data_IF_158852826992
#
_entry.id   IF_158852826992
#
_cell.length_a   1.000
_cell.length_b   1.000
_cell.length_c   1.000
_cell.angle_alpha   90.00
_cell.angle_beta   90.00
_cell.angle_gamma   90.00
#
_symmetry.space_group_name_H-M   'P 1'
#
loop_
_entity.id
_entity.type
_entity.pdbx_description
1 polymer ?
#
# COMPACT_ATOMS: atom_id res chain seq x y z
N UNK A 1 -13.87 -12.38 25.31
CA UNK A 1 -15.33 -12.78 24.55
C UNK A 1 -15.92 -11.87 23.43
N UNK A 2 -15.94 -12.64 21.97
CA UNK A 2 -16.64 -11.74 21.20
C UNK A 2 -17.96 -11.59 21.61
N UNK A 3 -18.52 -9.69 20.48
CA UNK A 3 -19.77 -9.48 21.18
C UNK A 3 -21.36 -10.53 20.75
N UNK A 4 -21.06 -11.48 19.60
CA UNK A 4 -22.25 -12.23 19.49
C UNK A 4 -21.94 -13.29 20.56
N UNK A 5 -20.43 -14.00 21.30
CA UNK A 5 -20.48 -14.77 22.38
C UNK A 5 -21.40 -14.47 23.68
N UNK A 6 -20.86 -12.74 23.29
CA UNK A 6 -22.09 -11.80 24.78
C UNK A 6 -23.42 -12.57 24.68
N UNK A 7 -23.96 -12.24 23.53
CA UNK A 7 -25.29 -12.38 23.21
C UNK A 7 -25.64 -13.73 23.40
N UNK A 8 -24.73 -14.64 23.02
CA UNK A 8 -25.27 -16.00 23.05
C UNK A 8 -25.37 -16.91 24.41
N UNK A 9 -24.52 -15.88 25.43
CA UNK A 9 -23.92 -16.32 26.65
C UNK A 9 -25.29 -15.49 28.05
N UNK A 10 -25.95 -14.05 27.41
CA UNK A 10 -26.20 -13.16 27.96
C UNK A 10 -25.97 -12.96 29.24
N UNK A 11 -27.42 -14.60 29.06
CA UNK A 11 -28.05 -14.61 31.37
C UNK A 11 -26.98 -15.06 32.01
N UNK A 12 -25.94 -15.65 31.48
CA UNK A 12 -24.60 -16.22 32.46
C UNK A 12 -23.86 -14.74 32.77
N UNK A 13 -23.45 -14.09 31.44
CA UNK A 13 -23.04 -12.79 31.70
C UNK A 13 -23.05 -12.10 33.15
N UNK A 14 -25.14 -11.81 32.73
CA UNK A 14 -25.68 -11.30 33.50
C UNK A 14 -25.71 -11.41 34.82
N UNK A 15 -25.24 -12.92 35.34
CA UNK A 15 -25.60 -13.36 36.64
C UNK A 15 -24.30 -13.27 37.36
N UNK A 16 -23.28 -13.05 36.67
CA UNK A 16 -21.86 -12.44 37.37
C UNK A 16 -22.14 -10.41 38.12
N UNK A 17 -23.53 -9.74 37.48
CA UNK A 17 -23.50 -8.69 37.90
C UNK A 17 -22.56 -7.54 37.64
N UNK A 18 -21.92 -7.71 36.46
CA UNK A 18 -20.90 -6.72 35.80
C UNK A 18 -21.02 -5.49 35.71
N UNK A 19 -20.26 -4.53 36.68
CA UNK A 19 -20.69 -2.99 36.86
C UNK A 19 -19.74 -2.27 36.16
N UNK A 20 -18.62 -3.15 35.14
CA UNK A 20 -18.21 -2.25 34.03
C UNK A 20 -17.95 -2.95 32.78
N UNK A 21 -17.84 -2.18 31.82
CA UNK A 21 -17.67 -3.43 30.40
C UNK A 21 -17.04 -2.79 29.24
N UNK A 22 -15.86 -3.14 28.95
CA UNK A 22 -15.00 -2.65 27.75
C UNK A 22 -15.49 -3.55 26.20
N UNK A 23 -15.28 -2.55 25.58
CA UNK A 23 -15.69 -3.12 23.91
C UNK A 23 -14.58 -2.71 23.61
N UNK A 24 -13.77 -3.34 22.76
CA UNK A 24 -13.10 -3.16 21.86
C UNK A 24 -13.44 -3.05 20.22
N UNK A 25 -12.59 -2.23 19.41
CA UNK A 25 -13.10 -2.55 18.29
C UNK A 25 -14.92 -1.61 18.00
N UNK A 26 -15.14 -1.40 18.78
CA UNK A 26 -16.79 -0.96 19.20
C UNK A 26 -17.20 -0.44 17.59
N UNK A 27 -16.13 0.38 17.30
CA UNK A 27 -16.70 1.36 16.17
C UNK A 27 -16.95 0.37 14.71
N UNK A 28 -16.60 -0.96 14.81
CA UNK A 28 -17.21 -2.20 14.20
C UNK A 28 -18.00 -2.75 14.03
N UNK A 29 -18.53 -2.75 15.95
CA UNK A 29 -19.45 -3.59 16.57
C UNK A 29 -21.27 -2.65 15.96
N UNK A 30 -21.76 -3.54 15.37
CA UNK A 30 -23.34 -2.77 15.04
C UNK A 30 -24.09 -2.36 16.41
N UNK A 31 -24.81 -1.51 17.01
CA UNK A 31 -25.23 -0.63 17.77
C UNK A 31 -25.89 -1.81 18.58
N UNK A 32 -27.10 -3.33 17.34
CA UNK A 32 -27.56 -3.98 18.33
C UNK A 32 -26.75 -4.79 19.07
N UNK A 33 -25.40 -5.25 18.78
CA UNK A 33 -24.67 -5.73 19.77
C UNK A 33 -24.02 -5.32 21.12
N UNK A 34 -23.75 -3.30 20.60
CA UNK A 34 -23.41 -3.01 22.14
C UNK A 34 -24.43 -3.03 22.89
N UNK A 35 -25.72 -2.97 22.82
CA UNK A 35 -26.75 -2.82 23.14
C UNK A 35 -26.75 -4.47 24.42
N UNK A 36 -26.69 -5.02 23.96
CA UNK A 36 -26.31 -6.71 25.07
C UNK A 36 -25.30 -6.61 25.88
N UNK A 37 -24.62 -5.63 25.97
CA UNK A 37 -23.41 -5.75 26.34
C UNK A 37 -24.34 -4.55 28.12
N UNK A 38 -25.72 -4.24 27.94
CA UNK A 38 -25.90 -2.86 28.49
C UNK A 38 -26.78 -3.71 29.67
N UNK A 39 -25.89 -4.05 30.95
CA UNK A 39 -27.08 -4.98 32.27
C UNK A 39 -27.64 -3.71 32.73
N UNK A 40 -28.63 -4.38 33.53
CA UNK A 40 -29.02 -3.65 34.71
C UNK A 40 -28.20 -3.20 35.69
N UNK A 41 -27.25 -3.74 35.80
CA UNK A 41 -26.05 -4.05 36.58
C UNK A 41 -24.91 -2.80 36.57
N UNK A 42 -25.54 -2.57 34.97
CA UNK A 42 -23.59 -1.55 34.46
C UNK A 42 -23.92 -0.39 34.96
N UNK A 43 -23.05 0.05 35.16
CA UNK A 43 -22.30 1.34 35.98
C UNK A 43 -21.75 2.18 35.09
N UNK A 44 -20.52 1.45 34.05
CA UNK A 44 -19.19 1.66 33.39
C UNK A 44 -19.61 1.35 32.27
N UNK A 45 -19.51 1.86 30.86
CA UNK A 45 -19.22 1.33 29.37
C UNK A 45 -18.31 1.86 28.83
N UNK A 46 -17.35 1.43 28.49
CA UNK A 46 -15.70 1.77 27.83
C UNK A 46 -15.97 1.18 26.53
N UNK A 47 -15.91 2.36 25.62
CA UNK A 47 -16.22 1.68 23.98
C UNK A 47 -14.65 2.37 23.35
N UNK A 48 -13.92 1.44 22.33
CA UNK A 48 -12.84 1.50 22.48
C UNK A 48 -12.91 1.21 21.09
N UNK A 49 -12.08 2.16 19.63
CA UNK A 49 -12.82 2.00 18.34
C UNK A 49 -12.40 3.05 17.68
N UNK A 50 -12.39 3.14 15.99
CA UNK A 50 -12.11 3.99 15.33
C UNK A 50 -12.72 4.29 14.22
N UNK A 51 -13.87 5.55 14.48
CA UNK A 51 -15.05 5.40 13.21
C UNK A 51 -14.54 6.00 11.90
N UNK A 52 -13.30 5.84 11.65
CA UNK A 52 -12.08 6.48 10.34
C UNK A 52 -11.86 5.21 9.79
N UNK A 53 -11.97 3.81 10.96
CA UNK A 53 -11.57 2.36 9.91
C UNK A 53 -12.62 2.03 10.05
N UNK A 54 -12.45 0.74 9.58
CA UNK A 54 -13.47 -1.02 9.38
C UNK A 54 -14.72 -0.33 10.36
N UNK A 55 -15.80 0.02 9.30
CA UNK A 55 -17.36 0.16 10.01
C UNK A 55 -17.97 -1.97 9.90
N UNK A 56 -19.04 -2.13 10.69
CA UNK A 56 -19.56 -2.81 10.96
C UNK A 56 -20.45 -3.48 10.10
N UNK A 57 -20.30 -4.68 9.48
CA UNK A 57 -21.45 -5.05 8.12
C UNK A 57 -22.80 -5.29 8.63
N UNK A 58 -24.02 -4.32 8.05
CA UNK A 58 -24.61 -4.96 7.96
C UNK A 58 -25.44 -5.72 6.40
N UNK A 59 -25.61 -6.96 7.24
CA UNK A 59 -26.16 -7.77 5.67
C UNK A 59 -27.36 -7.55 5.20
N UNK A 60 -28.20 -6.20 5.31
CA UNK A 60 -29.17 -5.88 4.67
C UNK A 60 -28.51 -4.27 4.43
N UNK A 61 -28.82 -4.39 2.87
CA UNK A 61 -27.89 -2.92 2.88
C UNK A 61 -28.66 -1.79 2.85
N UNK A 62 -30.23 -2.60 2.32
CA UNK A 62 -31.50 -1.34 2.55
C UNK A 62 -31.34 -0.69 3.88
N UNK A 63 -31.27 -1.57 4.97
CA UNK A 63 -31.01 -0.95 6.42
C UNK A 63 -29.92 -0.21 6.84
N UNK A 64 -29.05 -0.44 6.19
CA UNK A 64 -27.63 0.27 6.35
C UNK A 64 -27.43 1.60 6.58
N UNK A 65 -28.23 2.17 5.67
CA UNK A 65 -28.52 3.66 4.43
C UNK A 65 -29.52 4.26 5.44
N UNK A 66 -30.09 5.33 5.13
CA UNK A 66 -31.01 6.19 5.25
C UNK A 66 -32.35 5.67 5.07
N UNK A 67 -33.38 5.11 5.77
CA UNK A 67 -33.73 5.88 7.03
C UNK A 67 -33.30 5.40 7.90
N UNK A 68 -32.64 4.19 7.83
CA UNK A 68 -32.89 3.45 9.54
C UNK A 68 -31.10 3.26 9.86
N UNK A 69 -30.31 3.91 9.16
CA UNK A 69 -28.70 3.56 9.65
C UNK A 69 -28.13 2.35 10.11
N UNK A 70 -28.64 1.39 10.08
CA UNK A 70 -28.40 0.04 10.87
C UNK A 70 -26.87 -0.03 10.75
N UNK A 71 -26.42 0.60 9.80
CA UNK A 71 -24.57 0.35 9.33
C UNK A 71 -23.98 1.43 10.17
N UNK A 72 -24.63 2.09 11.09
CA UNK A 72 -23.66 3.09 12.02
C UNK A 72 -23.27 2.73 13.79
N UNK A 73 -22.39 1.98 14.14
CA UNK A 73 -21.75 1.92 15.17
C UNK A 73 -22.73 2.77 16.38
N UNK A 74 -23.14 1.93 17.54
CA UNK A 74 -22.86 3.14 18.65
C UNK A 74 -22.02 3.99 19.08
N UNK A 75 -20.71 3.53 18.80
CA UNK A 75 -19.47 4.16 18.82
C UNK A 75 -19.76 5.91 17.80
N UNK A 76 -19.55 5.30 16.66
CA UNK A 76 -19.53 6.14 15.27
C UNK A 76 -20.82 7.33 15.91
N UNK A 77 -22.23 6.91 16.28
CA UNK A 77 -23.44 7.57 16.52
C UNK A 77 -23.14 8.55 17.69
N UNK A 78 -22.36 7.98 19.01
CA UNK A 78 -21.92 9.19 20.06
C UNK A 78 -20.87 9.86 19.90
N UNK A 79 -20.16 9.51 18.92
CA UNK A 79 -18.84 10.43 18.27
C UNK A 79 -19.69 11.50 17.54
N UNK A 80 -20.36 11.22 16.95
CA UNK A 80 -21.52 12.05 15.68
C UNK A 80 -22.01 13.72 16.76
N UNK A 81 -22.43 12.24 17.59
CA UNK A 81 -23.54 13.49 18.90
C UNK A 81 -22.66 14.80 19.79
N UNK A 82 -21.15 14.37 19.59
CA UNK A 82 -20.62 15.00 19.97
C UNK A 82 -20.19 15.13 21.81
N UNK A 83 -20.92 13.48 21.91
CA UNK A 83 -20.67 13.32 23.41
C UNK A 83 -18.69 13.27 23.27
N UNK A 84 -18.63 13.46 24.57
CA UNK A 84 -16.49 13.63 25.08
C UNK A 84 -16.34 12.35 25.27
N UNK A 85 -15.06 12.74 24.25
CA UNK A 85 -14.38 11.28 23.89
C UNK A 85 -12.45 11.56 24.14
N UNK A 86 -11.50 10.30 24.58
CA UNK A 86 -10.23 10.78 24.43
C UNK A 86 -10.01 10.20 23.07
N UNK A 87 -8.95 10.48 22.42
CA UNK A 87 -8.26 10.26 21.37
C UNK A 87 -6.74 9.88 21.76
N UNK A 88 -6.21 9.17 20.90
CA UNK A 88 -4.80 8.63 21.47
C UNK A 88 -3.85 9.22 19.53
N UNK A 89 -3.43 10.05 20.26
CA UNK A 89 -2.96 10.84 19.02
C UNK A 89 -1.35 10.39 18.66
N UNK A 90 -1.02 9.53 19.19
CA UNK A 90 0.65 9.08 19.08
C UNK A 90 0.96 7.85 18.67
N UNK A 91 1.38 7.22 17.49
CA UNK A 91 1.76 6.46 16.65
C UNK A 91 2.84 5.24 17.33
N UNK A 92 2.79 4.02 17.53
CA UNK A 92 4.26 2.75 17.67
C UNK A 92 4.42 2.06 16.52
N UNK A 93 3.44 1.92 15.50
CA UNK A 93 3.35 1.26 14.41
C UNK A 93 4.18 1.70 13.25
N UNK A 94 4.26 2.54 12.70
CA UNK A 94 5.35 2.90 11.34
C UNK A 94 6.15 3.76 11.32
N UNK A 95 6.77 3.81 10.67
CA UNK A 95 7.97 4.76 10.37
C UNK A 95 7.05 5.93 9.91
N UNK A 96 7.51 7.09 10.08
CA UNK A 96 7.45 8.85 9.93
C UNK A 96 7.04 8.72 7.95
N UNK A 97 7.38 7.72 7.36
CA UNK A 97 7.58 8.33 5.87
C UNK A 97 6.25 8.03 5.63
N UNK A 98 6.02 6.22 6.04
CA UNK A 98 4.47 6.16 6.01
C UNK A 98 3.41 6.65 6.57
N UNK A 99 3.65 6.89 7.76
CA UNK A 99 2.67 7.57 7.92
C UNK A 99 1.89 9.56 7.70
N UNK A 100 3.16 9.62 6.96
CA UNK A 100 2.87 11.07 5.64
C UNK A 100 1.33 10.42 4.71
N UNK A 101 1.30 9.77 4.49
CA UNK A 101 -0.04 9.14 3.49
C UNK A 101 -1.01 9.09 4.42
N UNK A 102 -1.01 8.89 5.56
CA UNK A 102 -2.53 9.08 6.53
C UNK A 102 -2.80 10.33 6.91
N UNK A 103 -1.91 11.22 6.76
CA UNK A 103 -2.21 12.73 6.84
C UNK A 103 -3.46 12.87 6.86
N UNK A 104 -3.71 13.02 5.53
CA UNK A 104 -5.11 12.94 5.07
C UNK A 104 -6.26 13.06 5.83
N UNK A 105 -6.42 11.43 5.91
CA UNK A 105 -7.22 10.73 7.38
C UNK A 105 -6.99 11.11 8.68
N UNK A 106 -5.58 10.97 9.39
CA UNK A 106 -5.50 11.70 10.36
C UNK A 106 -4.66 13.02 10.57
N UNK A 107 -5.35 14.05 11.07
CA UNK A 107 -4.39 15.26 11.12
C UNK A 107 -3.47 15.34 11.90
N UNK A 108 -3.94 15.01 13.25
CA UNK A 108 -3.09 15.49 14.67
C UNK A 108 -2.19 14.38 15.18
N UNK A 109 -1.80 13.10 13.78
CA UNK A 109 -1.11 11.87 14.32
C UNK A 109 0.20 11.72 14.37
N UNK A 110 0.94 11.44 15.31
CA UNK A 110 2.13 12.04 16.12
C UNK A 110 2.89 10.63 15.90
N UNK A 111 4.09 10.64 15.96
CA UNK A 111 5.23 9.89 15.76
C UNK A 111 6.00 9.71 17.06
N UNK A 112 5.81 8.47 17.77
CA UNK A 112 6.63 7.56 18.75
C UNK A 112 8.18 7.82 18.24
N UNK A 113 8.88 7.87 19.17
CA UNK A 113 10.33 7.79 19.33
C UNK A 113 10.92 6.55 19.07
N UNK A 114 9.86 5.26 19.56
CA UNK A 114 10.21 4.00 19.36
C UNK A 114 10.06 3.24 17.78
N UNK A 115 9.64 4.19 17.07
CA UNK A 115 9.48 4.27 15.44
C UNK A 115 10.69 5.34 14.57
N UNK A 116 11.41 5.58 15.41
CA UNK A 116 12.59 6.58 14.29
C UNK A 116 13.87 5.73 13.47
N UNK A 117 14.27 4.45 14.70
CA UNK A 117 15.56 4.41 14.40
C UNK A 117 15.09 2.94 13.89
N UNK A 118 13.70 2.26 12.72
CA UNK A 118 13.75 0.93 12.55
C UNK A 118 14.44 0.79 11.23
N UNK A 119 15.35 -0.23 11.04
CA UNK A 119 16.27 -0.73 9.69
C UNK A 119 15.76 -0.27 8.38
N UNK A 120 15.97 0.02 7.67
CA UNK A 120 15.83 0.46 6.36
C UNK A 120 15.16 -0.90 5.47
N UNK A 121 14.84 -1.17 4.36
CA UNK A 121 14.09 -2.03 3.56
C UNK A 121 15.26 -1.98 2.85
N UNK A 122 16.32 -3.39 2.43
CA UNK A 122 16.94 -4.11 2.27
C UNK A 122 17.17 -3.43 0.42
N UNK A 123 17.83 -3.21 -0.18
CA UNK A 123 17.77 -3.53 -1.73
C UNK A 123 16.97 -1.85 -1.76
N UNK A 124 16.79 -0.94 -0.94
CA UNK A 124 15.87 -0.05 -1.62
C UNK A 124 16.57 1.34 -1.27
N UNK A 125 17.74 1.75 -0.36
CA UNK A 125 18.81 2.76 -0.96
C UNK A 125 17.95 4.13 0.59
N UNK A 126 17.42 3.26 1.28
CA UNK A 126 16.59 4.32 2.84
C UNK A 126 15.33 4.81 1.98
N UNK A 127 14.68 3.90 0.79
CA UNK A 127 13.16 4.33 0.39
C UNK A 127 12.27 3.13 0.54
N UNK A 128 11.53 3.91 2.18
CA UNK A 128 10.70 2.85 2.98
C UNK A 128 9.14 2.82 2.53
N UNK A 129 9.11 4.38 1.80
CA UNK A 129 7.84 4.19 1.04
C UNK A 129 7.76 5.31 0.20
N UNK A 130 7.07 4.22 -0.80
CA UNK A 130 6.74 4.74 -2.29
C UNK A 130 5.49 4.69 -3.11
N UNK A 131 5.06 4.72 -4.07
CA UNK A 131 3.46 4.81 -4.79
C UNK A 131 4.10 5.01 -6.39
N UNK A 132 4.34 3.38 -6.49
CA UNK A 132 4.63 3.01 -7.99
C UNK A 132 3.51 3.08 -9.06
N UNK A 133 3.17 4.31 -9.73
CA UNK A 133 2.07 4.38 -10.86
C UNK A 133 2.33 3.74 -12.16
N UNK A 134 1.50 3.35 -12.64
CA UNK A 134 1.22 2.50 -13.94
C UNK A 134 0.04 2.52 -14.44
N UNK A 135 0.28 2.61 -16.30
CA UNK A 135 -1.14 2.42 -17.18
C UNK A 135 -1.45 0.93 -17.42
N UNK A 136 -1.12 -0.07 -16.97
CA UNK A 136 -1.76 -1.05 -17.01
C UNK A 136 -3.76 -1.25 -16.85
N UNK A 137 -3.88 -1.49 -17.86
CA UNK A 137 -5.68 -1.48 -17.89
C UNK A 137 -6.02 -3.26 -16.85
N UNK A 138 -7.23 -2.51 -16.31
CA UNK A 138 -7.96 -3.55 -15.56
C UNK A 138 -8.46 -4.81 -16.42
N UNK A 139 -8.35 -5.76 -15.99
CA UNK A 139 -9.52 -6.97 -16.67
C UNK A 139 -10.35 -6.96 -15.31
N UNK A 140 -10.96 -8.74 -15.96
CA UNK A 140 -11.59 -9.04 -14.67
C UNK A 140 -11.40 -10.97 -15.14
N UNK A 141 -11.83 -11.65 -13.44
CA UNK A 141 -11.55 -12.77 -13.55
C UNK A 141 -13.31 -13.49 -13.85
N UNK A 142 -12.85 -15.22 -13.77
CA UNK A 142 -14.25 -16.06 -14.15
C UNK A 142 -15.65 -15.24 -13.21
N UNK A 143 -15.41 -15.22 -11.49
CA UNK A 143 -16.10 -14.27 -10.81
C UNK A 143 -16.54 -13.01 -10.82
N UNK A 144 -16.08 -12.08 -12.03
CA UNK A 144 -16.40 -10.89 -12.15
C UNK A 144 -15.97 -9.73 -11.25
N UNK A 145 -14.63 -10.54 -10.52
CA UNK A 145 -13.85 -10.00 -9.61
C UNK A 145 -12.59 -9.09 -10.44
N UNK A 146 -12.19 -7.75 -10.05
CA UNK A 146 -11.28 -7.10 -10.76
C UNK A 146 -10.02 -8.02 -10.88
N UNK A 147 -9.06 -7.47 -11.57
CA UNK A 147 -7.64 -8.07 -11.88
C UNK A 147 -6.92 -6.86 -12.68
N UNK A 148 -5.62 -6.87 -12.14
CA UNK A 148 -4.66 -6.09 -13.31
C UNK A 148 -3.42 -7.12 -13.03
N UNK A 149 -2.41 -7.81 -14.45
CA UNK A 149 -1.75 -8.67 -14.86
C UNK A 149 -0.76 -8.21 -14.67
N UNK A 150 -0.52 -6.47 -15.17
CA UNK A 150 0.80 -5.77 -15.65
C UNK A 150 1.08 -5.50 -13.75
N UNK A 151 -0.41 -4.73 -12.85
CA UNK A 151 0.67 -4.53 -11.33
C UNK A 151 0.80 -6.10 -10.47
N UNK A 152 0.32 -6.92 -10.86
CA UNK A 152 0.65 -8.36 -10.14
C UNK A 152 1.62 -8.85 -10.57
N UNK A 153 2.25 -8.74 -12.05
CA UNK A 153 3.70 -8.72 -12.26
C UNK A 153 4.95 -7.83 -11.21
N UNK A 154 4.40 -6.25 -11.47
CA UNK A 154 5.38 -5.58 -10.69
C UNK A 154 5.32 -6.48 -9.28
N UNK A 155 4.27 -6.45 -8.43
CA UNK A 155 3.97 -6.43 -7.06
C UNK A 155 4.84 -7.99 -6.91
N UNK A 156 4.64 -9.11 -7.82
CA UNK A 156 5.46 -10.67 -7.90
C UNK A 156 7.08 -10.72 -7.59
N UNK A 157 7.73 -9.53 -8.97
CA UNK A 157 9.16 -9.28 -8.98
C UNK A 157 9.50 -8.42 -8.03
N UNK A 158 8.88 -7.77 -7.52
CA UNK A 158 8.96 -6.69 -6.18
C UNK A 158 9.42 -7.84 -5.37
N UNK A 159 8.36 -8.62 -4.92
CA UNK A 159 8.41 -9.50 -3.70
C UNK A 159 9.72 -9.94 -4.13
N UNK A 160 10.18 -10.58 -5.20
CA UNK A 160 11.13 -11.46 -5.15
C UNK A 160 12.45 -11.11 -5.30
N UNK A 161 12.53 -9.65 -5.35
CA UNK A 161 13.98 -8.54 -4.99
C UNK A 161 13.55 -7.95 -3.53
N UNK A 162 13.04 -8.11 -3.03
CA UNK A 162 13.21 -8.08 -1.41
C UNK A 162 13.58 -9.30 -0.71
N UNK A 163 12.80 -10.28 -0.96
CA UNK A 163 13.49 -11.67 -0.85
C UNK A 163 14.68 -12.07 -1.08
N UNK A 164 15.66 -11.59 -1.76
CA UNK A 164 16.33 -12.22 -2.75
C UNK A 164 17.46 -11.26 -1.87
N UNK A 165 17.04 -9.63 -1.27
CA UNK A 165 17.77 -8.85 -0.58
C UNK A 165 17.48 -9.23 0.94
N UNK A 166 17.10 -10.55 1.24
CA UNK A 166 17.06 -11.14 2.59
C UNK A 166 16.14 -11.38 3.39
N UNK A 167 14.93 -10.06 2.74
CA UNK A 167 13.66 -9.97 3.85
C UNK A 167 12.84 -11.74 3.53
N UNK A 168 12.46 -11.97 5.02
CA UNK A 168 11.69 -13.21 5.18
C UNK A 168 10.58 -12.88 4.20
N UNK A 169 10.08 -13.89 3.69
CA UNK A 169 8.82 -14.06 3.16
C UNK A 169 7.38 -13.40 3.78
N UNK A 170 7.58 -14.12 5.53
CA UNK A 170 6.68 -13.69 6.30
C UNK A 170 6.85 -12.26 6.85
N UNK A 171 7.65 -11.79 6.85
CA UNK A 171 7.99 -10.48 6.93
C UNK A 171 7.34 -9.74 6.00
N UNK A 172 6.71 -9.95 4.61
CA UNK A 172 5.69 -9.61 3.67
C UNK A 172 4.67 -9.38 3.75
N UNK A 173 3.77 -8.56 3.82
CA UNK A 173 2.06 -8.79 3.57
C UNK A 173 1.89 -8.46 1.92
N UNK A 174 1.39 -9.30 1.14
CA UNK A 174 0.92 -8.03 -0.33
C UNK A 174 -0.68 -8.17 0.39
N UNK A 175 -1.25 -6.67 0.12
CA UNK A 175 -3.11 -6.29 0.25
C UNK A 175 -3.32 -6.03 -0.84
N UNK A 176 -4.69 -6.28 -1.51
CA UNK A 176 -5.04 -6.01 -2.06
C UNK A 176 -6.99 -5.74 -1.72
N UNK A 177 -7.41 -4.84 -2.49
CA UNK A 177 -8.91 -4.87 -2.56
C UNK A 177 -9.72 -6.03 -3.08
N UNK A 178 -9.30 -6.17 -4.16
CA UNK A 178 -10.20 -7.28 -4.76
C UNK A 178 -9.40 -8.93 -4.98
N UNK A 179 -10.56 -10.25 -4.54
CA UNK A 179 -10.42 -11.37 -4.55
C UNK A 179 -9.32 -11.88 -5.77
N UNK A 180 -9.73 -11.86 -6.46
CA UNK A 180 -9.69 -11.83 -8.28
C UNK A 180 -8.13 -11.77 -8.33
N UNK A 181 -7.55 -10.50 -7.66
CA UNK A 181 -6.54 -10.16 -7.69
C UNK A 181 -5.41 -10.79 -7.10
N UNK A 182 -6.09 -10.90 -5.53
CA UNK A 182 -5.76 -12.08 -4.75
C UNK A 182 -5.41 -13.14 -4.87
N UNK A 183 -6.02 -13.80 -5.86
CA UNK A 183 -5.73 -15.04 -6.29
C UNK A 183 -4.59 -15.24 -7.48
N UNK A 184 -4.56 -13.93 -8.35
CA UNK A 184 -4.08 -13.80 -9.43
C UNK A 184 -2.50 -14.14 -8.69
N UNK A 185 -1.90 -12.81 -7.45
CA UNK A 185 -1.03 -12.87 -7.03
C UNK A 185 0.16 -14.12 -6.43
N UNK A 186 -1.39 -14.59 -5.40
CA UNK A 186 -1.24 -16.15 -5.04
C UNK A 186 -0.66 -16.68 -5.68
N UNK A 187 -1.28 -17.04 -7.37
CA UNK A 187 -0.29 -17.82 -8.00
C UNK A 187 0.53 -17.61 -8.91
N UNK A 188 1.04 -16.70 -9.06
CA UNK A 188 2.09 -15.77 -9.83
C UNK A 188 3.22 -16.01 -8.57
N UNK A 189 2.98 -15.84 -7.30
CA UNK A 189 3.96 -16.13 -6.40
C UNK A 189 4.64 -17.84 -6.24
N UNK A 190 3.72 -18.78 -6.30
CA UNK A 190 4.18 -19.89 -6.38
C UNK A 190 4.51 -20.82 -7.65
N UNK A 191 4.27 -20.10 -8.80
CA UNK A 191 4.57 -20.35 -10.00
C UNK A 191 5.95 -19.50 -10.14
N UNK A 192 6.83 -18.45 -9.57
CA UNK A 192 7.92 -18.05 -9.34
C UNK A 192 8.77 -18.96 -9.24
N UNK A 193 10.47 -18.82 -9.61
CA UNK A 193 11.53 -19.78 -9.83
C UNK A 193 12.15 -19.51 -8.29
N UNK A 194 12.62 -18.20 -7.87
CA UNK A 194 12.96 -18.41 -6.85
C UNK A 194 12.05 -18.44 -5.51
N UNK A 195 10.72 -17.89 -5.56
CA UNK A 195 9.65 -18.42 -4.56
C UNK A 195 8.88 -19.92 -3.97
N UNK A 196 9.40 -21.10 -5.17
CA UNK A 196 8.68 -22.33 -4.49
C UNK A 196 8.93 -22.53 -3.19
N UNK A 197 7.59 -23.09 -3.12
CA UNK A 197 7.94 -23.61 -1.44
C UNK A 197 7.60 -23.47 -0.56
N UNK A 198 8.06 -21.51 -0.77
CA UNK A 198 7.73 -20.10 0.34
C UNK A 198 6.26 -20.44 0.88
N UNK A 199 5.76 -19.69 2.42
CA UNK A 199 4.64 -19.73 2.43
C UNK A 199 4.41 -17.81 2.35
N UNK A 200 3.24 -17.39 1.97
CA UNK A 200 2.90 -16.14 1.37
C UNK A 200 1.73 -15.73 1.99
N UNK A 201 1.50 -14.58 2.10
CA UNK A 201 0.87 -13.52 3.29
C UNK A 201 0.09 -12.37 2.16
N UNK A 202 -0.88 -13.81 1.09
CA UNK A 202 -1.47 -12.55 0.39
C UNK A 202 -2.84 -12.16 0.86
N UNK A 203 -3.83 -11.37 1.34
CA UNK A 203 -4.51 -11.24 1.94
C UNK A 203 -5.43 -9.87 1.20
N UNK A 204 -6.95 -9.72 1.54
CA UNK A 204 -7.95 -9.24 0.87
C UNK A 204 -7.60 -7.48 2.05
N UNK A 205 -8.22 -6.47 2.08
CA UNK A 205 -8.02 -5.08 3.18
C UNK A 205 -8.76 -6.07 4.84
N UNK A 206 -10.51 -6.00 3.66
CA UNK A 206 -11.23 -6.40 4.66
C UNK A 206 -10.66 -7.88 5.57
N UNK A 207 -9.29 -9.05 5.50
CA UNK A 207 -9.37 -9.58 6.19
C UNK A 207 -8.42 -9.29 7.33
N UNK A 208 -7.41 -8.14 6.56
CA UNK A 208 -6.42 -8.05 7.36
C UNK A 208 -6.74 -6.68 8.31
N UNK A 209 -7.66 -6.74 9.27
CA UNK A 209 -7.75 -5.61 10.25
C UNK A 209 -7.26 -6.59 11.67
N UNK A 210 -6.96 -5.46 12.20
CA UNK A 210 -5.57 -5.56 13.73
C UNK A 210 -4.46 -6.26 13.12
N UNK A 211 -3.90 -6.84 11.80
CA UNK A 211 -2.29 -7.44 11.39
C UNK A 211 -1.85 -6.50 11.12
N UNK A 212 -0.41 -6.40 11.10
CA UNK A 212 0.49 -5.39 10.88
C UNK A 212 1.50 -6.30 10.39
N UNK A 213 2.89 -5.85 9.33
CA UNK A 213 3.54 -6.42 8.87
C UNK A 213 4.80 -5.65 8.83
N UNK A 214 6.24 -6.28 8.92
CA UNK A 214 7.49 -5.41 8.30
C UNK A 214 7.19 -4.72 7.32
N UNK A 215 6.81 -5.32 5.95
CA UNK A 215 6.55 -4.38 4.44
C UNK A 215 4.88 -5.01 4.41
N UNK A 216 4.56 -4.25 3.59
CA UNK A 216 3.22 -4.38 2.95
C UNK A 216 3.00 -3.93 1.43
N UNK A 217 3.02 -4.94 0.70
CA UNK A 217 2.99 -4.16 -0.69
C UNK A 217 1.09 -4.09 -0.74
N UNK A 218 1.07 -2.76 -1.14
CA UNK A 218 -0.64 -2.57 -2.06
C UNK A 218 -1.11 -2.47 -3.48
N UNK A 219 -1.77 -3.62 -3.84
CA UNK A 219 -2.16 -3.37 -5.14
C UNK A 219 -3.59 -2.79 -5.21
N UNK A 220 -3.90 -1.63 -5.98
CA UNK A 220 -4.90 -0.56 -6.34
C UNK A 220 -5.61 -1.52 -6.73
N UNK A 221 -5.46 -2.17 -8.10
CA UNK A 221 -5.89 -2.78 -9.29
C UNK A 221 -6.77 -1.96 -10.36
N UNK A 222 -7.19 -1.00 -9.94
CA UNK A 222 -8.07 -0.28 -10.56
C UNK A 222 -7.67 0.54 -11.49
N UNK A 223 -7.94 0.47 -12.83
CA UNK A 223 -6.97 1.28 -13.80
C UNK A 223 -8.25 0.99 -15.16
N UNK A 224 -8.94 2.02 -15.22
CA UNK A 224 -9.97 1.76 -16.25
C UNK A 224 -9.96 3.82 -17.13
N UNK A 225 -10.79 3.73 -18.09
CA UNK A 225 -10.92 4.62 -18.96
C UNK A 225 -11.94 5.74 -18.58
N UNK A 226 -12.69 5.02 -17.84
CA UNK A 226 -14.39 5.91 -16.78
C UNK A 226 -13.40 5.87 -15.06
N UNK A 227 -13.16 5.96 -15.01
CA UNK A 227 -12.53 6.84 -13.57
C UNK A 227 -13.65 6.26 -12.57
N UNK A 228 -13.51 4.93 -12.86
CA UNK A 228 -14.28 4.44 -11.72
C UNK A 228 -13.50 2.83 -10.64
N UNK A 229 -13.47 3.52 -9.49
CA UNK A 229 -12.50 3.09 -8.56
C UNK A 229 -12.94 2.40 -7.32
N UNK A 230 -14.63 2.08 -7.53
CA UNK A 230 -15.31 1.18 -6.26
C UNK A 230 -14.80 1.12 -5.08
N UNK A 231 -14.05 0.06 -4.81
CA UNK A 231 -14.06 -0.25 -3.61
C UNK A 231 -12.75 0.72 -2.90
N UNK A 232 -12.11 1.52 -3.46
CA UNK A 232 -11.02 2.12 -3.24
C UNK A 232 -11.73 3.62 -2.91
N UNK A 233 -13.21 3.67 -3.47
CA UNK A 233 -13.79 4.94 -2.65
C UNK A 233 -14.19 5.19 -1.79
N UNK A 234 -14.22 3.91 -0.39
CA UNK A 234 -14.30 3.90 0.96
C UNK A 234 -13.06 3.82 1.50
N UNK A 235 -13.31 5.61 2.07
CA UNK A 235 -12.53 5.92 2.58
C UNK A 235 -11.53 4.86 4.23
N UNK A 236 -12.78 4.55 4.81
CA UNK A 236 -12.20 3.34 5.75
C UNK A 236 -11.65 2.29 5.56
N UNK A 237 -11.65 1.60 4.45
CA UNK A 237 -10.77 0.80 3.98
C UNK A 237 -9.64 0.85 3.34
N UNK A 238 -9.60 2.47 3.04
CA UNK A 238 -8.19 3.17 2.50
C UNK A 238 -7.38 3.49 3.74
N UNK A 239 -7.71 3.74 4.62
CA UNK A 239 -7.24 3.87 5.89
C UNK A 239 -6.91 2.81 6.35
N UNK A 240 -7.34 1.69 6.80
CA UNK A 240 -6.97 0.08 6.99
C UNK A 240 -5.78 -0.39 5.96
N UNK A 241 -5.80 0.00 4.86
CA UNK A 241 -4.78 -0.21 3.75
C UNK A 241 -3.53 0.13 3.90
N UNK A 242 -4.02 1.35 4.40
CA UNK A 242 -2.27 2.21 3.94
C UNK A 242 -1.13 2.46 5.60
N UNK A 243 -2.15 1.46 6.92
CA UNK A 243 -1.91 1.80 8.12
C UNK A 243 -1.25 0.62 8.46
N UNK A 244 -1.15 -0.77 7.87
CA UNK A 244 -0.39 -2.19 8.28
C UNK A 244 1.08 -1.92 8.21
N UNK A 245 2.25 -1.30 7.70
CA UNK A 245 2.93 -1.16 7.14
C UNK A 245 3.88 -1.02 8.78
N UNK A 246 4.50 -1.56 9.19
CA UNK A 246 5.64 -1.47 10.07
C UNK A 246 7.34 -0.34 9.63
N UNK A 247 7.86 -0.97 8.87
CA UNK A 247 8.98 -0.74 7.83
C UNK A 247 8.87 0.06 6.72
N UNK A 248 8.30 -0.43 5.58
CA UNK A 248 8.14 -0.37 4.25
C UNK A 248 6.74 -0.76 3.75
N UNK A 249 6.24 0.13 3.01
CA UNK A 249 5.11 0.61 2.52
C UNK A 249 5.11 0.75 1.01
N UNK A 250 4.77 0.03 0.06
CA UNK A 250 4.99 0.44 -1.25
C UNK A 250 3.28 0.00 -2.06
N UNK A 251 3.56 1.05 -2.67
CA UNK A 251 1.94 1.16 -3.18
C UNK A 251 2.34 0.84 -4.76
N UNK A 252 0.91 0.28 -5.47
CA UNK A 252 1.13 -0.36 -6.97
C UNK A 252 -0.49 0.29 -7.24
N UNK A 253 -0.63 1.08 -8.03
CA UNK A 253 -1.71 1.94 -8.69
C UNK A 253 -1.65 2.64 -10.21
N UNK A 254 -2.79 3.61 -9.96
CA UNK A 254 -3.39 3.76 -11.45
C UNK A 254 -3.29 5.63 -10.75
N UNK A 255 -2.25 6.29 -10.37
CA UNK A 255 -2.25 7.65 -9.87
C UNK A 255 -3.38 8.47 -10.45
N UNK A 256 -3.06 9.34 -11.53
CA UNK A 256 -4.07 9.34 -12.26
C UNK A 256 -5.64 9.42 -12.78
N UNK A 257 -5.83 7.92 -12.47
CA UNK A 257 -7.22 7.40 -12.55
C UNK A 257 -7.79 7.76 -11.31
N UNK A 258 -7.25 7.37 -10.08
CA UNK A 258 -7.09 7.73 -8.47
C UNK A 258 -7.54 9.31 -8.37
N UNK A 259 -6.48 10.02 -8.55
CA UNK A 259 -6.72 11.61 -8.43
C UNK A 259 -7.72 12.39 -9.41
N UNK A 260 -8.73 11.67 -10.03
CA UNK A 260 -9.72 12.36 -11.13
C UNK A 260 -10.91 11.47 -9.87
N UNK A 261 -11.13 10.31 -9.24
CA UNK A 261 -11.99 9.53 -9.08
C UNK A 261 -12.38 10.10 -7.50
N UNK A 262 -11.19 10.15 -6.87
CA UNK A 262 -11.37 10.47 -5.12
C UNK A 262 -10.86 11.85 -4.60
N UNK A 263 -11.22 12.25 -4.11
CA UNK A 263 -10.15 13.26 -3.34
C UNK A 263 -9.24 13.40 -2.02
N UNK A 264 -9.70 12.19 -2.01
CA UNK A 264 -9.23 11.24 -0.42
C UNK A 264 -7.86 10.57 -1.71
N UNK A 265 -7.84 10.26 -2.72
CA UNK A 265 -6.97 9.79 -2.66
C UNK A 265 -5.85 10.75 -3.73
N UNK A 266 -6.27 11.79 -4.13
CA UNK A 266 -5.78 12.96 -4.20
C UNK A 266 -4.47 13.13 -3.34
N UNK A 267 -5.56 13.69 -2.22
CA UNK A 267 -4.17 14.19 -1.20
C UNK A 267 -3.77 13.09 -0.70
N UNK A 268 -3.89 11.63 -0.35
CA UNK A 268 -2.72 10.98 0.16
C UNK A 268 -1.60 11.15 -1.15
N UNK A 269 -1.97 11.07 -2.33
CA UNK A 269 -0.99 11.40 -3.59
C UNK A 269 -0.27 12.60 -3.65
N UNK A 270 -1.08 13.61 -3.54
CA UNK A 270 0.00 14.56 -2.89
C UNK A 270 0.79 15.11 -2.00
N UNK A 271 0.78 13.97 -0.71
CA UNK A 271 1.58 14.02 0.48
C UNK A 271 2.46 12.63 0.07
N UNK A 272 2.40 12.55 -0.66
CA UNK A 272 3.23 11.15 -1.73
C UNK A 272 4.11 11.80 -2.31
N UNK A 273 3.91 12.83 -3.15
CA UNK A 273 4.73 13.58 -4.17
C UNK A 273 5.28 14.95 -3.52
N UNK A 274 4.84 15.34 -2.11
CA UNK A 274 6.13 16.26 -1.19
C UNK A 274 7.30 15.61 -1.63
N UNK A 275 8.24 16.68 -1.31
CA UNK A 275 10.00 16.59 -0.86
C UNK A 275 10.07 15.84 0.24
N UNK A 276 10.65 15.09 0.39
CA UNK A 276 11.31 13.88 -0.61
C UNK A 276 10.26 13.27 -1.21
N UNK A 277 10.03 13.42 -3.21
CA UNK A 277 8.94 12.66 -3.92
C UNK A 277 8.97 11.24 -3.93
N UNK A 278 7.50 10.75 -3.09
CA UNK A 278 7.81 9.35 -2.98
C UNK A 278 7.01 8.69 -3.94
N UNK A 279 6.43 9.07 -5.37
CA UNK A 279 5.58 8.83 -6.57
C UNK A 279 6.60 8.63 -7.85
N UNK A 280 6.26 7.72 -8.91
CA UNK A 280 6.56 8.13 -10.06
C UNK A 280 6.48 6.73 -10.79
N UNK A 281 6.65 6.88 -11.86
CA UNK A 281 6.45 5.63 -13.21
C UNK A 281 7.70 4.72 -12.62
N UNK A 282 8.60 4.71 -12.34
CA UNK A 282 9.53 3.65 -12.01
C UNK A 282 9.65 3.03 -10.48
N UNK A 283 9.88 2.48 -10.18
CA UNK A 283 10.44 1.44 -8.88
C UNK A 283 11.79 1.72 -8.90
N UNK A 284 12.41 2.06 -7.88
CA UNK A 284 13.65 2.66 -7.67
C UNK A 284 14.35 1.60 -6.62
N UNK A 285 15.42 0.97 -7.11
CA UNK A 285 15.74 -0.27 -6.26
C UNK A 285 17.64 0.30 -6.92
N UNK A 286 18.10 0.22 -5.07
CA UNK A 286 18.94 0.25 -4.83
C UNK A 286 20.36 -0.59 -4.42
N UNK A 287 21.47 -1.02 -5.68
CA UNK A 287 22.30 -1.83 -5.48
C UNK A 287 23.38 -1.81 -4.37
N UNK A 288 23.13 -2.24 -3.24
CA UNK A 288 24.25 -1.68 -2.03
C UNK A 288 25.59 -2.43 -2.48
N UNK A 289 25.98 -3.49 -3.46
CA UNK A 289 27.58 -3.54 -3.64
C UNK A 289 27.99 -2.83 -4.64
N UNK A 290 27.94 -1.75 -5.53
CA UNK A 290 27.76 -1.12 -6.55
C UNK A 290 27.74 0.26 -6.12
N UNK A 291 26.61 0.97 -5.76
CA UNK A 291 26.11 1.80 -5.02
C UNK A 291 25.29 2.42 -6.19
N UNK A 292 24.71 1.49 -6.55
CA UNK A 292 24.07 1.86 -8.22
C UNK A 292 22.44 1.93 -8.10
N UNK A 293 21.74 2.90 -8.73
CA UNK A 293 20.10 2.72 -8.72
C UNK A 293 19.80 2.14 -10.09
N UNK A 294 18.89 0.93 -9.72
CA UNK A 294 18.15 0.11 -10.85
C UNK A 294 16.64 1.04 -11.11
N UNK A 295 16.19 1.35 -11.92
CA UNK A 295 14.46 1.97 -12.65
C UNK A 295 13.84 1.07 -12.86
N UNK A 296 12.49 0.19 -12.09
CA UNK A 296 11.96 -0.71 -13.13
C UNK A 296 10.63 -0.30 -13.43
N UNK A 297 10.02 -0.17 -14.70
CA UNK A 297 9.29 0.31 -15.17
C UNK A 297 8.18 -0.88 -15.40
N UNK A 298 8.59 -2.05 -15.96
CA UNK A 298 8.06 -3.16 -16.46
C UNK A 298 8.79 -4.74 -16.19
N UNK A 299 7.24 -5.27 -15.14
CA UNK A 299 7.71 -7.08 -14.69
C UNK A 299 8.61 -7.61 -15.24
N UNK A 300 8.92 -7.83 -16.76
CA UNK A 300 9.97 -8.43 -17.31
C UNK A 300 11.46 -7.60 -16.86
N UNK A 301 11.30 -6.65 -16.88
CA UNK A 301 13.04 -5.88 -16.26
C UNK A 301 13.15 -6.85 -15.13
N UNK A 302 12.73 -7.22 -14.16
CA UNK A 302 13.01 -7.78 -13.04
C UNK A 302 13.75 -9.12 -13.17
N UNK A 303 13.68 -9.79 -14.45
CA UNK A 303 14.28 -10.92 -14.80
C UNK A 303 16.03 -10.87 -15.27
N UNK A 304 16.11 -9.50 -15.48
CA UNK A 304 18.26 -9.52 -15.51
C UNK A 304 18.25 -9.06 -14.24
N UNK A 305 17.84 -9.05 -13.11
CA UNK A 305 18.43 -8.80 -11.80
C UNK A 305 18.58 -10.14 -10.95
N UNK A 306 19.23 -10.28 -10.05
CA UNK A 306 19.52 -11.46 -9.17
C UNK A 306 19.14 -10.86 -7.73
N UNK A 307 18.75 -9.82 -7.82
CA UNK A 307 18.75 -8.93 -6.03
C UNK A 307 19.88 -7.58 -6.07
N UNK A 308 20.76 -7.64 -6.83
CA UNK A 308 21.67 -6.61 -7.00
C UNK A 308 21.03 -6.15 -8.07
N UNK A 309 21.84 -5.34 -8.95
CA UNK A 309 21.93 -4.43 -9.93
C UNK A 309 22.07 -5.59 -11.55
N UNK A 310 22.30 -5.23 -13.08
CA UNK A 310 22.25 -5.44 -14.27
C UNK A 310 23.94 -5.86 -14.45
N UNK A 311 24.88 -5.28 -13.57
CA UNK A 311 26.30 -5.85 -13.71
C UNK A 311 26.49 -7.21 -13.62
N UNK A 312 27.38 -7.91 -14.52
CA UNK A 312 27.80 -9.34 -14.04
C UNK A 312 28.76 -8.98 -12.30
N UNK A 313 28.27 -10.39 -12.03
CA UNK A 313 28.84 -10.87 -10.78
C UNK A 313 30.54 -10.91 -10.42
N UNK A 314 31.03 -12.32 -11.49
CA UNK A 314 32.29 -12.26 -11.77
C UNK A 314 33.22 -12.76 -10.68
N UNK A 315 32.37 -12.72 -9.22
CA UNK A 315 33.08 -13.48 -7.94
C UNK A 315 33.47 -14.52 -8.23
N UNK A 316 34.72 -15.49 -7.71
CA UNK A 316 35.19 -17.02 -7.80
C UNK A 316 33.67 -17.40 -6.76
N UNK A 317 33.45 -18.93 -7.40
CA UNK A 317 32.44 -19.70 -6.28
C UNK A 317 33.36 -20.80 -5.32
N UNK A 318 33.04 -21.41 -4.17
CA UNK A 318 33.53 -22.51 -3.33
C UNK A 318 33.76 -23.41 -4.77
N UNK A 319 33.35 -24.03 -5.83
CA UNK A 319 33.97 -24.50 -6.86
C UNK A 319 34.98 -24.12 -7.32
N UNK A 320 35.39 -22.96 -7.00
CA UNK A 320 36.15 -22.71 -8.43
C UNK A 320 35.64 -21.99 -9.30
N UNK A 321 34.44 -21.88 -10.00
CA UNK A 321 34.35 -21.55 -10.81
C UNK A 321 33.62 -20.19 -10.59
N UNK A 322 33.77 -18.85 -12.07
CA UNK A 322 33.01 -17.97 -12.04
C UNK A 322 31.47 -18.04 -11.93
N UNK A 323 31.29 -17.36 -11.07
CA UNK A 323 29.77 -16.93 -10.68
C UNK A 323 29.63 -16.57 -12.27
N UNK A 324 28.05 -16.59 -12.82
CA UNK A 324 27.75 -16.55 -14.01
C UNK A 324 26.35 -16.06 -13.79
N UNK A 325 25.81 -15.20 -12.40
CA UNK A 325 24.69 -14.36 -12.33
C UNK A 325 24.87 -13.11 -12.22
N UNK A 326 23.89 -12.46 -12.54
CA UNK A 326 24.60 -10.76 -11.94
C UNK A 326 24.45 -10.20 -10.74
N UNK A 327 25.44 -8.98 -10.58
CA UNK A 327 25.13 -8.29 -9.29
C UNK A 327 24.40 -9.23 -7.99
N UNK A 328 24.57 -9.87 -7.44
CA UNK A 328 23.45 -10.41 -6.21
C UNK A 328 23.94 -10.17 -4.77
N UNK A 329 23.15 -9.58 -4.10
CA UNK A 329 23.28 -9.75 -2.44
C UNK A 329 23.59 -10.60 -1.82
N UNK A 330 23.54 -12.37 -2.13
CA UNK A 330 23.75 -13.28 -1.01
C UNK A 330 24.78 -13.74 -1.45
N UNK A 331 25.55 -14.95 -0.73
CA UNK A 331 26.54 -15.93 -0.15
C UNK A 331 26.74 -16.28 -1.79
N UNK A 332 27.92 -16.47 -2.38
CA UNK A 332 27.95 -17.89 -3.19
C UNK A 332 27.89 -18.91 -2.91
N UNK A 333 27.74 -19.59 -1.52
CA UNK A 333 27.58 -21.01 -0.73
C UNK A 333 26.35 -21.42 -1.65
N UNK A 334 25.28 -20.59 -1.57
CA UNK A 334 24.08 -20.94 -1.88
C UNK A 334 24.22 -20.85 -3.43
N UNK A 335 24.35 -20.53 -4.22
CA UNK A 335 24.50 -20.14 -5.79
C UNK A 335 25.47 -21.59 -6.34
N UNK A 336 23.94 -22.29 -7.29
CA UNK A 336 24.37 -23.59 -7.95
C UNK A 336 25.34 -23.12 -9.37
N UNK A 337 26.54 -23.77 -9.66
CA UNK A 337 27.15 -24.07 -10.57
C UNK A 337 27.03 -24.56 -11.46
N UNK A 338 26.49 -23.36 -12.49
CA UNK A 338 26.16 -24.62 -13.95
C UNK A 338 26.90 -24.68 -14.69
N UNK A 339 28.61 -25.35 -14.41
CA UNK A 339 29.60 -25.56 -15.02
C UNK A 339 29.67 -27.77 -14.16
N UNK A 340 30.29 -28.13 -15.09
CA UNK A 340 31.11 -29.59 -14.64
C UNK A 340 31.32 -29.51 -13.23
N UNK A 341 31.27 -29.46 -12.13
CA UNK A 341 32.21 -29.53 -10.99
C UNK A 341 33.36 -30.72 -10.81
N UNK A 342 34.20 -30.84 -10.79
CA UNK A 342 35.23 -32.02 -10.20
C UNK A 342 34.55 -32.26 -8.67
N UNK A 343 33.77 -33.30 -8.78
CA UNK A 343 33.21 -33.81 -7.27
C UNK A 343 34.56 -34.05 -6.04
N UNK A 344 35.69 -33.94 -6.83
CA UNK A 344 37.26 -34.31 -5.47
C UNK A 344 37.65 -32.88 -5.07
N UNK A 345 36.91 -31.38 -5.75
CA UNK A 345 37.07 -30.39 -4.98
C UNK A 345 35.79 -29.75 -4.16
N UNK A 346 34.92 -30.64 -3.86
CA UNK A 346 34.02 -30.11 -3.20
C UNK A 346 34.34 -30.49 -1.34
N UNK A 347 34.90 -29.63 -1.06
CA UNK A 347 35.09 -30.13 0.78
C UNK A 347 34.39 -29.45 1.22
N UNK A 348 33.14 -30.14 1.52
CA UNK A 348 32.65 -30.17 2.60
C UNK A 348 31.18 -29.19 2.41
N UNK A 349 29.98 -29.59 1.96
CA UNK A 349 28.99 -29.72 2.76
C UNK A 349 27.79 -30.10 1.69
N UNK A 350 26.20 -30.22 2.03
CA UNK A 350 25.58 -31.15 1.28
C UNK A 350 25.08 -30.24 0.10
N UNK A 351 25.39 -30.35 -1.17
CA UNK A 351 24.70 -29.64 -2.22
C UNK A 351 23.19 -29.48 -2.22
N UNK A 352 22.83 -28.43 -1.50
CA UNK A 352 21.30 -28.53 -1.38
C UNK A 352 20.95 -27.84 -3.05
N UNK A 353 20.40 -29.32 -3.48
CA UNK A 353 19.14 -28.63 -4.73
C UNK A 353 18.53 -27.16 -3.68
N UNK A 354 17.90 -26.34 -4.14
CA UNK A 354 17.12 -25.22 -3.59
C UNK A 354 15.53 -26.15 -4.12
N UNK A 355 15.44 -26.97 -2.97
CA UNK A 355 14.33 -26.96 -2.13
C UNK A 355 13.91 -26.59 -0.80
N UNK A 356 13.40 -25.51 -0.44
CA UNK A 356 13.43 -24.57 1.06
C UNK A 356 12.40 -26.26 1.82
N UNK A 357 13.04 -26.75 2.34
CA UNK A 357 11.96 -27.73 3.24
C UNK A 357 12.77 -27.47 4.83
N UNK A 358 11.99 -27.23 5.92
CA UNK A 358 11.98 -27.34 7.20
C UNK A 358 13.00 -27.35 8.19
N UNK A 359 13.22 -27.48 9.34
CA UNK A 359 12.90 -27.96 10.92
C UNK A 359 13.57 -26.99 12.14
N UNK A 360 12.95 -27.42 13.17
CA UNK A 360 12.86 -26.39 14.26
C UNK A 360 14.27 -25.92 15.42
N UNK A 361 13.90 -25.30 16.20
CA UNK A 361 15.11 -24.88 17.88
C UNK A 361 14.56 -26.27 18.29
N UNK A 362 15.54 -26.30 19.85
CA UNK A 362 16.25 -25.07 20.31
C UNK A 362 17.63 -25.20 21.05
N UNK A 363 18.33 -24.01 21.54
CA UNK A 363 18.92 -24.37 22.44
C UNK A 363 20.72 -24.52 23.06
N UNK A 364 21.17 -22.98 23.66
CA UNK A 364 22.47 -23.07 24.26
C UNK A 364 23.54 -23.17 23.37
N UNK A 365 25.04 -22.07 23.81
CA UNK A 365 24.90 -21.09 24.74
C UNK A 365 26.19 -21.22 24.70
N UNK A 366 27.28 -19.99 24.91
CA UNK A 366 28.71 -19.64 25.53
C UNK A 366 29.59 -19.76 24.74
N UNK A 367 30.48 -18.32 24.37
CA UNK A 367 31.48 -17.76 24.59
C UNK A 367 33.14 -17.98 24.37
N UNK A 368 33.50 -16.73 24.31
CA UNK A 368 35.08 -16.33 24.22
C UNK A 368 35.79 -16.47 22.71
N UNK A 369 35.62 -15.07 22.60
CA UNK A 369 37.25 -14.54 22.73
C UNK A 369 38.20 -14.74 22.08
N UNK A 370 38.50 -14.10 21.20
CA UNK A 370 40.03 -12.66 21.52
C UNK A 370 40.14 -12.17 20.11
N UNK A 371 40.29 -10.86 20.53
CA UNK A 371 40.94 -9.96 19.65
C UNK A 371 42.41 -10.09 20.23
N UNK A 372 43.83 -9.62 19.41
CA UNK A 372 44.24 -8.17 19.32
C UNK A 372 44.83 -7.36 18.01
N UNK A 373 44.56 -6.53 17.41
CA UNK A 373 45.37 -5.27 17.59
C UNK A 373 46.55 -5.45 16.41
N UNK A 374 46.97 -4.46 15.28
CA UNK A 374 47.50 -3.72 15.77
C UNK A 374 47.49 -2.13 14.21
N UNK A 375 47.71 -1.18 14.53
CA UNK A 375 47.22 0.01 13.96
C UNK A 375 48.54 0.40 13.16
N UNK A 376 48.49 0.71 11.99
CA UNK A 376 49.22 1.66 11.75
C UNK A 376 48.34 3.13 10.65
N UNK A 377 48.70 4.36 11.52
CA UNK A 377 47.81 5.70 10.76
C UNK A 377 48.55 6.41 10.49
N UNK A 378 48.70 7.01 9.66
CA UNK A 378 49.33 8.23 9.01
C UNK A 378 48.74 8.26 7.33
N UNK A 379 48.23 9.19 6.88
CA UNK A 379 48.04 11.01 7.42
C UNK A 379 48.21 11.57 6.45
N UNK A 380 46.86 12.49 5.79
CA UNK A 380 46.74 12.97 4.76
C UNK A 380 45.16 14.16 4.71
N UNK A 381 45.35 15.31 4.47
CA UNK A 381 44.56 16.37 5.08
C UNK A 381 43.24 16.35 3.59
N UNK A 382 41.88 16.30 4.07
CA UNK A 382 40.77 17.01 3.47
C UNK A 382 41.71 18.29 2.55
N UNK A 383 40.82 17.93 1.41
CA UNK A 383 40.40 18.52 -0.19
C UNK A 383 38.99 18.88 -0.72
N UNK A 384 38.12 19.83 -0.87
CA UNK A 384 36.87 20.43 -0.64
C UNK A 384 35.99 19.68 -1.79
N UNK A 385 35.01 18.86 -1.45
CA UNK A 385 33.35 19.42 -1.39
C UNK A 385 32.57 20.19 -2.51
N UNK A 386 33.33 20.22 -3.62
CA UNK A 386 32.34 20.75 -4.98
C UNK A 386 32.11 19.53 -6.13
N UNK A 387 32.86 18.94 -6.32
CA UNK A 387 32.65 17.86 -7.04
C UNK A 387 31.44 16.38 -6.66
N UNK A 388 31.30 16.51 -5.20
CA UNK A 388 30.57 15.34 -4.66
C UNK A 388 28.84 16.07 -4.60
N UNK A 389 28.95 17.55 -4.12
CA UNK A 389 27.51 18.05 -4.60
C UNK A 389 26.81 18.08 -5.63
N UNK A 390 28.00 18.30 -6.88
CA UNK A 390 27.56 18.66 -8.34
C UNK A 390 27.35 17.57 -8.76
N UNK A 391 27.72 16.14 -8.56
CA UNK A 391 27.31 15.15 -8.40
C UNK A 391 26.08 14.48 -8.16
N UNK A 392 25.92 14.93 -6.85
CA UNK A 392 24.44 14.75 -5.92
C UNK A 392 23.42 15.70 -6.87
N UNK A 393 23.68 16.03 -7.61
CA UNK A 393 22.40 17.69 -7.81
C UNK A 393 22.69 16.93 -9.60
N UNK A 394 23.71 16.52 -10.09
CA UNK A 394 23.77 15.41 -11.67
C UNK A 394 22.67 14.69 -11.33
N UNK A 395 22.68 13.90 -10.13
CA UNK A 395 22.50 12.62 -9.99
C UNK A 395 20.59 13.13 -9.84
N UNK A 396 20.60 13.89 -9.08
CA UNK A 396 19.23 14.44 -8.52
C UNK A 396 18.37 14.58 -9.78
N UNK A 397 19.22 15.39 -10.91
CA UNK A 397 18.67 16.43 -12.07
C UNK A 397 18.36 14.99 -12.81
N UNK A 398 19.21 14.25 -13.33
CA UNK A 398 19.03 12.72 -13.75
C UNK A 398 18.20 11.92 -13.91
N UNK A 399 17.90 11.77 -12.25
CA UNK A 399 16.53 10.90 -11.37
C UNK A 399 15.27 12.30 -11.88
N UNK A 400 15.61 13.11 -11.63
CA UNK A 400 14.18 14.25 -12.11
C UNK A 400 13.75 14.11 -13.93
N UNK A 401 14.57 13.95 -14.50
CA UNK A 401 14.81 13.87 -16.02
C UNK A 401 14.03 12.56 -16.40
N UNK A 402 14.23 11.67 -15.39
CA UNK A 402 14.29 10.10 -16.16
C UNK A 402 12.43 10.16 -14.84
N UNK A 403 12.25 10.78 -13.64
CA UNK A 403 11.07 10.19 -13.06
C UNK A 403 9.56 10.95 -13.79
N UNK A 404 9.93 11.97 -14.90
CA UNK A 404 8.60 12.89 -15.02
C UNK A 404 8.57 12.72 -16.72
N UNK A 405 7.48 12.03 -17.14
CA UNK A 405 6.40 12.66 -18.31
C UNK A 405 6.00 13.62 -17.74
N UNK A 406 6.56 14.97 -18.08
CA UNK A 406 6.35 15.93 -17.24
C UNK A 406 5.20 16.53 -17.56
N UNK A 407 4.18 16.48 -18.96
CA UNK A 407 2.94 16.61 -19.31
C UNK A 407 2.05 15.97 -18.31
N UNK A 408 2.30 15.17 -18.05
CA UNK A 408 1.21 14.01 -17.30
C UNK A 408 1.11 14.10 -15.75
N UNK A 409 2.40 14.93 -14.73
CA UNK A 409 2.73 14.64 -13.67
C UNK A 409 2.42 15.72 -13.57
N UNK A 410 2.57 17.17 -13.99
CA UNK A 410 1.88 18.06 -13.40
C UNK A 410 0.53 18.58 -13.14
N UNK A 411 -0.32 17.87 -14.10
CA UNK A 411 -1.81 17.36 -14.09
C UNK A 411 -2.23 17.16 -12.92
N UNK A 412 -1.32 15.90 -12.49
CA UNK A 412 -2.05 15.19 -11.09
C UNK A 412 -2.29 16.40 -9.74
N UNK A 413 -1.81 17.76 -9.53
CA UNK A 413 -1.74 18.58 -8.88
C UNK A 413 -2.42 19.56 -9.03
N UNK A 414 -3.45 19.94 -10.13
CA UNK A 414 -4.33 20.84 -10.72
C UNK A 414 -5.86 19.74 -9.87
N UNK A 415 -6.16 21.06 -8.72
CA UNK A 415 -7.26 20.81 -7.81
C UNK A 415 -8.59 20.26 -8.80
N UNK A 416 -8.91 19.04 -8.34
CA UNK A 416 -10.19 18.44 -9.47
C UNK A 416 -11.27 19.47 -9.37
N UNK A 417 -11.37 20.57 -8.74
CA UNK A 417 -12.63 21.67 -8.80
C UNK A 417 -12.02 22.48 -9.62
N UNK A 418 -10.96 22.55 -9.88
CA UNK A 418 -10.44 24.05 -11.34
C UNK A 418 -10.58 23.77 -12.64
N UNK A 419 -11.01 22.22 -12.87
CA UNK A 419 -11.55 21.58 -14.37
C UNK A 419 -12.31 23.03 -15.11
N UNK A 420 -11.90 24.61 -15.23
CA UNK A 420 -11.74 25.28 -16.34
C UNK A 420 -11.69 24.67 -17.88
N UNK A 421 -12.77 24.78 -18.18
CA UNK A 421 -13.01 24.79 -19.64
C UNK A 421 -11.47 25.37 -20.49
N UNK A 422 -10.46 24.44 -20.54
CA UNK A 422 -9.59 24.51 -22.04
C UNK A 422 -10.60 24.67 -23.34
N UNK A 423 -10.83 25.59 -24.04
CA UNK A 423 -11.74 26.22 -25.05
C UNK A 423 -10.76 25.84 -26.31
N UNK A 424 -11.04 24.19 -26.65
CA UNK A 424 -10.07 23.71 -27.73
C UNK A 424 -11.56 23.63 -29.20
N UNK A 425 -11.25 25.06 -29.62
CA UNK A 425 -11.95 25.77 -30.80
C UNK A 425 -11.21 24.34 -32.31
N UNK A 426 -11.81 23.33 -31.91
CA UNK A 426 -11.97 22.67 -33.53
C UNK A 426 -13.12 21.56 -33.62
N UNK A 427 -13.86 22.27 -34.45
CA UNK A 427 -14.91 21.38 -35.00
C UNK A 427 -14.54 19.78 -35.27
N UNK A 428 -15.48 19.35 -34.04
CA UNK A 428 -16.09 17.82 -34.67
C UNK A 428 -17.40 18.11 -34.69
N UNK A 429 -17.81 17.68 -35.69
CA UNK A 429 -19.46 17.71 -35.96
C UNK A 429 -19.90 16.04 -35.71
N UNK A 430 -20.36 15.97 -34.74
CA UNK A 430 -21.28 14.23 -34.53
C UNK A 430 -22.43 14.44 -35.40
N UNK A 431 -22.44 13.47 -36.19
CA UNK A 431 -23.88 13.73 -36.99
C UNK A 431 -24.23 12.06 -36.52
N UNK A 432 -24.96 12.32 -35.55
CA UNK A 432 -25.72 11.08 -34.93
C UNK A 432 -26.85 10.31 -35.90
N UNK A 433 -26.39 9.11 -36.26
CA UNK A 433 -27.57 8.55 -37.06
C UNK A 433 -28.27 7.26 -35.96
N UNK A 434 -29.87 7.90 -35.51
CA UNK A 434 -30.15 6.67 -34.56
C UNK A 434 -31.05 6.03 -35.49
N UNK A 435 -30.95 4.55 -35.16
CA UNK A 435 -31.73 3.45 -36.23
C UNK A 435 -32.74 3.20 -34.74
N UNK A 436 -33.90 3.58 -35.01
CA UNK A 436 -35.05 3.07 -34.28
C UNK A 436 -35.89 2.47 -34.98
N UNK A 437 -36.23 1.16 -35.43
CA UNK A 437 -36.94 0.26 -36.29
C UNK A 437 -38.88 0.68 -35.41
N UNK A 438 -39.69 1.31 -36.84
CA UNK A 438 -40.81 1.27 -36.77
C UNK A 438 -41.60 2.86 -37.19
N UNK A 439 -41.53 2.90 -38.82
CA UNK A 439 -42.67 3.70 -39.49
C UNK A 439 -42.60 5.55 -39.10
N UNK A 440 -42.43 6.04 -39.73
CA UNK A 440 -43.04 7.41 -39.55
C UNK A 440 -41.52 8.50 -39.97
N UNK A 441 -41.79 8.83 -40.74
CA UNK A 441 -41.01 10.39 -41.50
C UNK A 441 -40.28 11.33 -40.42
N UNK A 442 -39.17 11.96 -40.48
CA UNK A 442 -37.97 12.44 -40.69
C UNK A 442 -38.03 13.96 -40.25
N UNK A 443 -38.53 14.88 -39.37
CA UNK A 443 -38.45 16.39 -39.22
C UNK A 443 -37.49 16.67 -38.57
N UNK A 444 -36.76 17.47 -38.95
CA UNK A 444 -35.48 18.11 -38.14
C UNK A 444 -35.96 19.58 -37.28
N UNK A 445 -35.68 19.39 -36.04
CA UNK A 445 -35.81 20.50 -35.28
C UNK A 445 -34.89 21.29 -34.79
N UNK A 446 -34.61 22.54 -35.27
CA UNK A 446 -33.53 23.67 -34.38
C UNK A 446 -34.62 24.36 -33.44
N UNK A 447 -33.75 24.32 -32.28
CA UNK A 447 -34.60 25.26 -31.01
C UNK A 447 -33.36 25.28 -29.95
N UNK A 448 -32.60 26.69 -29.87
CA UNK A 448 -31.79 27.36 -29.30
C UNK A 448 -32.20 27.50 -28.02
N UNK A 449 -31.60 27.01 -26.67
CA UNK A 449 -31.80 27.15 -25.28
C UNK A 449 -30.89 28.33 -24.54
N UNK A 450 -31.74 29.09 -24.13
CA UNK A 450 -30.75 30.38 -23.14
C UNK A 450 -30.87 29.87 -22.00
N UNK A 451 -30.09 29.93 -20.94
CA UNK A 451 -30.23 30.03 -19.37
C UNK A 451 -30.58 30.93 -18.82
N UNK A 452 -31.36 31.55 -17.73
CA UNK A 452 -31.81 31.99 -17.15
C UNK A 452 -30.74 32.72 -15.99
N UNK A 453 -30.51 34.57 -16.03
CA UNK A 453 -30.21 34.91 -15.32
C UNK A 453 -29.84 35.38 -13.61
N UNK A 454 -28.85 35.58 -13.14
CA UNK A 454 -29.32 35.48 -11.41
C UNK A 454 -30.23 36.89 -11.00
N UNK A 455 -30.53 36.76 -10.30
CA UNK A 455 -31.31 38.80 -9.39
C UNK A 455 -30.96 38.64 -8.03
N UNK A 456 -30.74 39.87 -8.13
CA UNK A 456 -29.49 40.50 -7.02
C UNK A 456 -30.57 39.94 -5.47
N UNK A 457 -29.55 39.72 -4.53
CA UNK A 457 -29.67 39.78 -3.21
C UNK A 457 -29.68 41.37 -3.01
N UNK A 458 -30.70 42.05 -1.77
CA UNK A 458 -30.58 43.12 -1.02
C UNK A 458 -31.28 42.70 0.54
N UNK A 459 -31.04 43.90 1.61
CA UNK A 459 -30.67 43.44 2.63
C UNK A 459 -32.07 42.92 3.71
N UNK A 460 -31.35 42.32 4.74
CA UNK A 460 -31.87 41.89 6.40
C UNK A 460 -33.14 41.37 6.41
N UNK A 461 -33.46 40.28 7.07
CA UNK A 461 -34.20 40.09 8.27
C UNK A 461 -33.57 38.85 9.07
N UNK A 462 -33.81 39.18 10.39
CA UNK A 462 -33.04 38.32 12.00
C UNK A 462 -33.91 37.30 12.21
N UNK A 463 -33.10 36.17 12.71
CA UNK A 463 -33.14 35.03 13.03
C UNK A 463 -33.95 35.30 14.57
N UNK A 464 -35.03 35.19 14.63
CA UNK A 464 -35.63 34.41 15.88
C UNK A 464 -36.46 33.50 15.37
N UNK A 465 -36.60 32.42 16.03
CA UNK A 465 -37.39 31.04 16.57
C UNK A 465 -37.51 29.72 15.81
N UNK A 466 -36.40 28.97 16.06
CA UNK A 466 -37.24 27.78 16.36
C UNK A 466 -35.54 27.04 16.30
#
# INVERSE_FOLDING_TARGET
>A
MTTTGLSKYRGLVQSLNPKIVLIEEAAETLEGFVSVACFKSLEHLILVGDHQQLRGHCNDQELAGKPYYLGISMFERLVRNKVDFSQLKRQRRMIPEIRRALKPIYEELEDHPSVLDRLPIPGMGGVNSYFFTHKGRETTDIQMSKVNHEEAGMVVGFFDYLVLNGMNPGEITVLTFYNGQRKLIMRKLREHRHLQGKCFNVVTVDSYQGEENEVVLLSLVRSNARGNIGFLEVENRVCVALSRARRGSYIFGDAPNLCKSSMLWWHVIQAMAKDPCRIGFYLHLTCKKHDEKTFIKEPGEFDALDGGCAKPCREEMSCGHICTLNCHPFSHDVVSCKKCCDPSQLFGSPQLQVHFAYEGRPYSGISHDTQPYRDFAAGGHVESDKNLVALAEREAAEARGKQLDEENFAALFSDPGDATLVDSSKKMTLIRTMSNGKGGSRGVWKGTYKPPRPKNAGPEASLLDL
#
